data_IF_991743092201
#
_entry.id   IF_991743092201
#
_cell.length_a   1.000
_cell.length_b   1.000
_cell.length_c   1.000
_cell.angle_alpha   90.00
_cell.angle_beta   90.00
_cell.angle_gamma   90.00
#
_symmetry.space_group_name_H-M   'P 1'
#
loop_
_entity.id
_entity.type
_entity.pdbx_description
1 polymer ?
#
# COMPACT_ATOMS: atom_id res chain seq x y z
N UNK A 1 -13.29 32.53 -26.40
CA UNK A 1 -13.36 31.56 -24.92
C UNK A 1 -12.57 31.13 -24.71
N UNK A 2 -12.26 31.26 -23.61
CA UNK A 2 -10.84 30.61 -23.08
C UNK A 2 -11.37 29.38 -21.61
N UNK A 3 -11.79 28.65 -22.04
CA UNK A 3 -12.26 27.03 -21.07
C UNK A 3 -10.77 27.25 -20.17
N UNK A 4 -10.78 28.03 -19.11
CA UNK A 4 -9.46 27.78 -17.94
C UNK A 4 -9.82 26.43 -17.35
N UNK A 5 -9.49 25.57 -17.75
CA UNK A 5 -9.37 23.96 -17.43
C UNK A 5 -8.91 24.19 -15.56
N UNK A 6 -10.28 23.86 -14.97
CA UNK A 6 -9.82 23.84 -13.26
C UNK A 6 -8.86 22.54 -12.78
N UNK A 7 -7.92 23.05 -13.12
CA UNK A 7 -6.31 22.45 -12.12
C UNK A 7 -6.72 22.63 -11.09
N UNK A 8 -7.92 23.00 -10.32
CA UNK A 8 -8.05 22.78 -8.79
C UNK A 8 -8.61 21.44 -8.64
N UNK A 9 -9.31 21.13 -9.65
CA UNK A 9 -9.69 20.07 -9.41
C UNK A 9 -9.19 18.89 -8.98
N UNK A 10 -8.42 18.38 -8.69
CA UNK A 10 -7.53 17.06 -8.58
C UNK A 10 -7.91 16.16 -7.06
N UNK A 11 -7.63 14.70 -7.43
CA UNK A 11 -7.53 13.75 -5.97
C UNK A 11 -6.15 13.78 -6.11
N UNK A 12 -5.55 13.86 -4.63
CA UNK A 12 -4.31 13.51 -4.43
C UNK A 12 -4.15 12.15 -3.82
N UNK A 13 -3.33 11.37 -3.64
CA UNK A 13 -2.70 10.22 -2.80
C UNK A 13 -1.85 10.55 -2.33
N UNK A 14 -1.37 10.34 -0.85
CA UNK A 14 -0.66 9.85 -0.22
C UNK A 14 -0.08 8.53 -0.12
N UNK A 15 1.81 8.38 -0.40
CA UNK A 15 2.28 6.97 0.35
C UNK A 15 1.76 6.66 1.44
N UNK A 16 1.65 5.28 2.14
CA UNK A 16 1.14 4.68 2.92
C UNK A 16 2.42 5.43 4.19
N UNK A 17 1.98 5.71 5.18
CA UNK A 17 2.34 5.83 6.81
C UNK A 17 3.54 5.11 6.98
N UNK A 18 4.14 5.09 7.97
CA UNK A 18 5.30 4.02 8.62
C UNK A 18 4.15 2.81 9.25
N UNK A 19 2.96 3.07 9.35
CA UNK A 19 2.57 2.06 10.35
C UNK A 19 1.17 1.05 9.06
N UNK A 20 1.21 1.92 8.24
CA UNK A 20 0.24 1.66 6.89
C UNK A 20 1.78 0.17 6.36
N UNK A 21 2.44 0.88 6.00
CA UNK A 21 3.90 0.18 5.55
C UNK A 21 4.46 -1.07 6.26
N UNK A 22 4.24 -1.10 7.60
CA UNK A 22 4.67 -1.78 8.28
C UNK A 22 3.47 -3.41 8.14
N UNK A 23 2.37 -2.53 8.23
CA UNK A 23 0.81 -3.46 8.04
C UNK A 23 0.95 -4.14 6.67
N UNK A 24 1.65 -3.56 5.85
CA UNK A 24 1.88 -4.42 4.18
C UNK A 24 3.12 -5.23 4.55
N UNK A 25 4.23 -5.22 5.39
CA UNK A 25 5.17 -6.20 5.35
C UNK A 25 4.63 -7.54 6.18
N UNK A 26 4.11 -7.09 7.35
CA UNK A 26 3.14 -8.19 8.26
C UNK A 26 2.06 -9.35 7.46
N UNK A 27 1.43 -8.46 6.65
CA UNK A 27 0.51 -9.38 5.72
C UNK A 27 1.03 -9.92 3.95
N UNK A 28 2.26 -9.52 3.90
CA UNK A 28 3.32 -10.28 3.26
C UNK A 28 4.20 -11.68 4.04
N UNK A 29 4.36 -11.19 4.95
CA UNK A 29 5.33 -12.83 5.95
C UNK A 29 3.73 -13.14 6.39
N UNK A 30 2.97 -12.89 6.73
CA UNK A 30 2.12 -13.92 7.37
C UNK A 30 1.11 -15.03 5.94
N UNK A 31 1.29 -14.10 4.64
CA UNK A 31 0.77 -15.22 3.57
C UNK A 31 1.66 -16.16 3.42
N UNK A 32 3.28 -16.49 3.81
CA UNK A 32 3.94 -17.65 3.40
C UNK A 32 3.73 -18.57 3.91
N UNK A 33 4.17 -19.74 3.37
CA UNK A 33 3.72 -20.80 4.05
C UNK A 33 4.95 -21.09 5.38
N UNK A 34 3.35 -21.68 6.45
CA UNK A 34 4.82 -21.95 7.31
C UNK A 34 5.68 -22.88 7.99
N UNK A 35 5.89 -23.43 6.48
CA UNK A 35 7.14 -24.53 6.71
C UNK A 35 8.39 -23.64 5.88
N UNK A 36 8.17 -22.61 5.57
CA UNK A 36 9.03 -21.91 4.91
C UNK A 36 9.70 -20.77 5.84
N UNK A 37 10.97 -21.33 5.68
CA UNK A 37 11.96 -20.55 6.76
C UNK A 37 12.07 -19.22 6.29
N UNK A 38 11.82 -18.46 5.35
CA UNK A 38 11.46 -17.27 4.63
C UNK A 38 10.42 -16.20 5.93
N UNK A 39 9.46 -16.78 6.19
CA UNK A 39 8.05 -16.64 6.90
C UNK A 39 8.89 -16.13 8.43
N UNK A 40 9.19 -17.28 8.99
CA UNK A 40 10.30 -16.80 9.90
C UNK A 40 11.09 -15.66 10.43
N UNK A 41 11.74 -15.98 9.27
CA UNK A 41 13.06 -14.27 8.74
C UNK A 41 12.86 -13.31 9.12
N UNK A 42 11.28 -13.33 8.11
CA UNK A 42 10.57 -12.07 8.11
C UNK A 42 9.80 -11.31 9.45
N UNK A 43 8.74 -12.18 9.74
CA UNK A 43 7.89 -12.14 10.87
C UNK A 43 9.64 -11.72 12.31
N UNK A 44 10.79 -12.54 12.59
CA UNK A 44 11.48 -11.93 13.44
C UNK A 44 12.33 -10.82 13.07
N UNK A 45 12.47 -10.48 11.72
CA UNK A 45 13.05 -8.99 11.72
C UNK A 45 12.04 -7.86 11.74
N UNK A 46 10.38 -8.04 11.79
CA UNK A 46 9.38 -7.14 11.60
C UNK A 46 9.52 -6.69 13.32
N UNK A 47 9.03 -8.05 14.46
CA UNK A 47 9.39 -7.96 15.86
C UNK A 47 10.53 -7.44 16.61
N UNK A 48 11.88 -6.98 15.48
CA UNK A 48 13.10 -6.34 16.26
C UNK A 48 13.34 -5.30 16.15
N UNK A 49 14.35 -4.83 16.47
CA UNK A 49 15.05 -3.23 16.52
C UNK A 49 15.60 -2.89 14.28
N UNK A 50 14.63 -2.05 14.14
CA UNK A 50 15.37 -1.59 12.59
C UNK A 50 14.44 -2.66 11.53
N UNK A 51 13.05 -2.27 12.02
CA UNK A 51 12.12 -3.70 11.15
C UNK A 51 12.27 -3.47 9.63
N UNK A 52 11.73 -2.08 9.02
CA UNK A 52 11.80 -1.90 7.41
C UNK A 52 13.48 -2.06 7.01
N UNK A 53 14.79 -2.16 7.51
CA UNK A 53 15.78 -2.24 6.95
C UNK A 53 16.02 -3.40 7.07
N UNK A 54 15.80 -4.52 7.73
CA UNK A 54 16.07 -5.74 8.00
C UNK A 54 15.01 -6.83 7.27
N UNK A 55 13.85 -6.30 7.18
CA UNK A 55 12.63 -6.95 6.28
C UNK A 55 13.09 -6.85 5.15
N UNK A 56 13.62 -5.95 4.38
CA UNK A 56 14.46 -4.88 3.11
C UNK A 56 15.63 -5.89 2.73
N UNK A 57 16.44 -6.08 3.83
CA UNK A 57 17.67 -7.02 2.98
C UNK A 57 17.57 -8.39 3.33
N UNK A 58 16.52 -8.89 3.72
CA UNK A 58 16.28 -10.20 4.03
C UNK A 58 15.14 -10.90 2.38
N UNK A 59 14.73 -9.63 1.80
CA UNK A 59 13.69 -10.02 0.82
C UNK A 59 14.49 -9.17 -0.79
N UNK A 60 15.54 -8.66 -0.57
CA UNK A 60 16.50 -7.84 -1.48
C UNK A 60 17.73 -8.78 -2.09
N UNK A 61 17.92 -9.87 -0.80
CA UNK A 61 18.61 -11.26 -0.75
C UNK A 61 17.78 -12.84 -1.14
N UNK A 62 16.76 -12.76 -1.52
CA UNK A 62 15.91 -14.20 -1.54
C UNK A 62 15.61 -14.01 -3.03
N UNK A 63 15.18 -15.05 -3.25
CA UNK A 63 14.20 -15.41 -4.74
C UNK A 63 13.23 -14.89 -4.49
N UNK A 64 11.88 -14.79 -3.60
CA UNK A 64 11.07 -14.08 -2.87
C UNK A 64 10.53 -12.63 -3.34
N UNK A 65 11.91 -12.17 -3.70
CA UNK A 65 12.20 -10.22 -4.23
C UNK A 65 10.94 -9.68 -5.08
N UNK A 66 11.16 -10.56 -6.03
CA UNK A 66 9.99 -10.26 -6.96
C UNK A 66 8.23 -10.86 -6.66
N UNK A 67 8.25 -11.71 -5.98
CA UNK A 67 6.81 -11.79 -4.96
C UNK A 67 6.80 -10.41 -4.71
N UNK A 68 7.30 -9.96 -3.33
CA UNK A 68 7.12 -8.67 -2.67
C UNK A 68 6.85 -7.84 -3.40
N UNK A 69 7.14 -7.38 -4.47
CA UNK A 69 7.16 -6.47 -4.96
C UNK A 69 5.62 -6.38 -5.46
N UNK A 70 5.52 -7.51 -6.19
CA UNK A 70 4.16 -7.65 -6.88
C UNK A 70 3.20 -7.67 -5.63
N UNK A 71 3.19 -8.21 -4.51
CA UNK A 71 1.95 -8.19 -3.71
C UNK A 71 1.89 -6.55 -3.00
N UNK A 72 3.25 -6.33 -2.72
CA UNK A 72 3.18 -4.52 -2.39
C UNK A 72 2.30 -3.60 -3.63
N UNK A 73 3.04 -3.78 -4.63
CA UNK A 73 1.91 -3.12 -5.86
C UNK A 73 0.18 -3.38 -5.54
N UNK A 74 0.42 -4.69 -5.71
CA UNK A 74 -1.30 -4.90 -5.81
C UNK A 74 -1.80 -4.16 -4.73
N UNK A 75 -1.10 -4.58 -3.02
CA UNK A 75 -2.06 -3.60 -1.72
C UNK A 75 -2.19 -2.27 -2.53
N UNK A 76 -0.97 -1.80 -2.87
CA UNK A 76 -1.21 -0.13 -3.20
C UNK A 76 -2.11 0.25 -4.30
N UNK A 77 -2.51 -0.46 -5.26
CA UNK A 77 -3.26 -0.05 -6.30
C UNK A 77 -4.89 -0.54 -5.60
N UNK A 78 -5.01 -1.41 -4.99
CA UNK A 78 -6.09 -1.56 -4.06
C UNK A 78 -6.69 -0.74 -3.06
N UNK A 79 -5.44 -0.07 -2.75
CA UNK A 79 -5.67 0.91 -1.52
C UNK A 79 -6.32 2.41 -2.42
N UNK A 80 -5.25 2.73 -3.57
CA UNK A 80 -5.87 4.01 -4.16
C UNK A 80 -7.09 3.47 -5.08
N UNK A 81 -7.03 2.43 -5.37
CA UNK A 81 -8.89 2.40 -6.45
C UNK A 81 -10.06 2.68 -5.05
N UNK A 82 -9.62 1.76 -4.42
CA UNK A 82 -10.29 2.05 -2.69
C UNK A 82 -10.80 3.36 -2.55
N UNK A 83 -9.44 4.31 -2.31
CA UNK A 83 -9.34 5.90 -2.21
C UNK A 83 -10.48 6.29 -3.11
N UNK A 84 -10.12 6.13 -3.95
CA UNK A 84 -10.95 7.12 -5.77
C UNK A 84 -12.45 6.82 -5.55
N UNK A 85 -12.60 5.14 -5.66
CA UNK A 85 -13.73 5.29 -5.23
C UNK A 85 -14.78 6.07 -4.35
N UNK A 86 -14.36 6.00 -2.85
CA UNK A 86 -14.78 6.90 -2.09
C UNK A 86 -14.96 8.38 -2.33
N UNK A 87 -13.65 8.97 -2.68
CA UNK A 87 -13.62 10.12 -2.95
C UNK A 87 -14.72 10.53 -4.21
N UNK A 88 -14.90 9.72 -5.02
CA UNK A 88 -15.93 9.76 -6.56
C UNK A 88 -17.13 9.93 -5.99
N UNK A 89 -17.53 8.64 -5.22
CA UNK A 89 -18.98 8.62 -4.50
C UNK A 89 -19.63 10.26 -3.61
N UNK A 90 -18.47 10.97 -2.52
CA UNK A 90 -18.37 11.90 -2.04
C UNK A 90 -18.82 13.28 -2.59
N UNK A 91 -17.96 13.19 -4.33
CA UNK A 91 -18.23 14.16 -5.21
C UNK A 91 -19.71 14.25 -5.94
N UNK A 92 -20.46 13.04 -6.00
CA UNK A 92 -21.54 12.97 -6.39
C UNK A 92 -22.45 13.21 -5.48
N UNK A 93 -22.18 12.70 -4.50
CA UNK A 93 -23.53 13.43 -3.13
C UNK A 93 -23.45 14.59 -2.83
N UNK A 94 -22.38 15.52 -2.62
CA UNK A 94 -22.39 17.32 -2.74
C UNK A 94 -23.02 17.44 -4.13
N UNK A 95 -22.86 17.00 -5.31
CA UNK A 95 -23.51 17.82 -6.55
C UNK A 95 -25.41 17.37 -6.51
N UNK A 96 -25.52 16.56 -6.08
CA UNK A 96 -27.04 16.06 -5.54
C UNK A 96 -27.41 16.76 -4.36
N UNK A 97 -27.05 17.48 -3.57
CA UNK A 97 -26.95 17.89 -1.60
C UNK A 97 -27.39 19.72 -2.40
N UNK A 98 -27.04 20.35 -3.73
CA UNK A 98 -26.94 21.29 -3.96
C UNK A 98 -28.09 21.62 -4.97
N UNK A 99 -28.89 20.98 -5.47
CA UNK A 99 -30.13 20.77 -6.07
C UNK A 99 -31.22 20.81 -5.42
#
# INVERSE_FOLDING_TARGET
>A
DVKVLDWLIFIEFTPPDSHESFRIMEAFAERLKNADKLKNKLIDALNNRKPFANFKNIIDNSDHRQDWFDFKFRWLENNVATQLMEELENFQCEAFEKI
#
